data_IF_233269112159
#
_entry.id   IF_233269112159
#
_cell.length_a   1.000
_cell.length_b   1.000
_cell.length_c   1.000
_cell.angle_alpha   90.00
_cell.angle_beta   90.00
_cell.angle_gamma   90.00
#
_symmetry.space_group_name_H-M   'P 1'
#
loop_
_entity.id
_entity.type
_entity.pdbx_description
1 polymer ?
#
# COMPACT_ATOMS: atom_id res chain seq x y z
N UNK A 1 -23.39 -10.42 12.78
CA UNK A 1 -21.94 -11.65 12.32
C UNK A 1 -21.98 -11.77 10.89
N UNK A 2 -23.20 -11.63 9.99
CA UNK A 2 -23.26 -11.97 8.48
C UNK A 2 -21.78 -11.37 7.99
N UNK A 3 -22.14 -9.88 7.75
CA UNK A 3 -21.55 -9.23 6.97
C UNK A 3 -19.97 -9.60 6.86
N UNK A 4 -19.32 -9.98 8.10
CA UNK A 4 -18.11 -10.27 8.16
C UNK A 4 -17.52 -11.81 7.30
N UNK A 5 -18.76 -12.29 7.17
CA UNK A 5 -18.43 -13.96 6.67
C UNK A 5 -18.65 -13.50 4.78
N UNK A 6 -19.23 -12.47 4.66
CA UNK A 6 -19.30 -12.27 2.96
C UNK A 6 -17.78 -11.36 2.67
N UNK A 7 -17.19 -10.33 3.51
CA UNK A 7 -16.45 -9.40 2.77
C UNK A 7 -15.09 -10.72 3.07
N UNK A 8 -14.80 -11.41 3.69
CA UNK A 8 -13.79 -13.02 3.84
C UNK A 8 -14.41 -13.90 2.72
N UNK A 9 -15.28 -14.28 2.49
CA UNK A 9 -15.57 -14.90 1.16
C UNK A 9 -15.81 -13.97 -0.02
N UNK A 10 -15.67 -13.15 -0.10
CA UNK A 10 -15.40 -12.27 -1.29
C UNK A 10 -13.60 -12.55 -1.79
N UNK A 11 -12.88 -12.09 -0.45
CA UNK A 11 -11.33 -12.17 -0.76
C UNK A 11 -10.71 -13.59 -0.56
N UNK A 12 -11.46 -13.79 0.19
CA UNK A 12 -10.73 -15.91 0.06
C UNK A 12 -10.91 -16.42 -1.08
N UNK A 13 -12.39 -16.68 -1.74
CA UNK A 13 -12.49 -17.88 -2.38
C UNK A 13 -13.24 -16.89 -4.26
N UNK A 14 -13.28 -15.46 -4.32
CA UNK A 14 -13.92 -15.14 -5.51
C UNK A 14 -12.92 -14.99 -6.77
N UNK A 15 -11.39 -14.64 -6.27
CA UNK A 15 -10.10 -14.65 -6.89
C UNK A 15 -9.20 -15.77 -7.15
N UNK A 16 -9.52 -17.25 -7.79
CA UNK A 16 -8.60 -17.73 -7.55
C UNK A 16 -7.33 -17.46 -8.41
N UNK A 17 -6.20 -17.07 -7.26
CA UNK A 17 -5.05 -17.56 -7.49
C UNK A 17 -4.29 -17.59 -8.77
N UNK A 18 -4.86 -17.38 -10.31
CA UNK A 18 -4.45 -18.20 -11.44
C UNK A 18 -3.16 -17.26 -11.99
N UNK A 19 -2.34 -17.02 -11.58
CA UNK A 19 -0.75 -17.01 -11.92
C UNK A 19 0.37 -17.23 -11.06
N UNK A 20 1.04 -18.65 -11.07
CA UNK A 20 2.27 -18.89 -10.30
C UNK A 20 3.27 -17.50 -10.71
N UNK A 21 4.08 -17.17 -9.67
CA UNK A 21 5.11 -16.59 -10.03
C UNK A 21 6.39 -16.92 -9.59
N UNK A 22 6.93 -17.51 -11.47
CA UNK A 22 7.62 -18.10 -11.75
C UNK A 22 8.62 -17.77 -13.04
N UNK A 23 9.69 -17.57 -13.38
CA UNK A 23 10.14 -17.27 -14.27
C UNK A 23 10.14 -18.79 -15.41
N UNK A 24 10.07 -18.85 -16.68
CA UNK A 24 10.13 -19.85 -17.65
C UNK A 24 10.28 -19.30 -18.80
N UNK A 25 11.46 -19.89 -19.95
CA UNK A 25 11.70 -18.74 -20.99
C UNK A 25 10.96 -18.97 -21.61
N UNK A 26 11.10 -18.19 -22.64
CA UNK A 26 10.36 -18.22 -24.32
C UNK A 26 11.11 -19.24 -25.28
N UNK A 27 9.99 -20.15 -25.95
CA UNK A 27 10.34 -20.78 -26.98
C UNK A 27 9.22 -21.49 -27.59
N UNK A 28 8.96 -21.30 -28.59
CA UNK A 28 8.21 -21.22 -29.73
C UNK A 28 6.41 -21.37 -29.33
N UNK A 29 5.58 -20.81 -30.63
CA UNK A 29 4.40 -20.82 -30.48
C UNK A 29 3.56 -19.57 -29.52
N UNK A 30 3.31 -18.58 -29.99
CA UNK A 30 2.57 -17.60 -29.25
C UNK A 30 1.57 -18.33 -28.64
N UNK A 31 1.11 -18.79 -27.79
CA UNK A 31 -0.17 -19.22 -26.86
C UNK A 31 -0.80 -18.12 -26.38
N UNK A 32 0.30 -16.80 -25.78
CA UNK A 32 -0.34 -15.40 -25.26
C UNK A 32 -1.59 -14.75 -25.80
N UNK A 33 -2.80 -15.42 -25.36
CA UNK A 33 -3.72 -14.53 -25.74
C UNK A 33 -3.56 -13.37 -24.28
N UNK A 34 -3.48 -12.07 -25.30
CA UNK A 34 -3.46 -11.17 -24.22
C UNK A 34 -5.21 -10.97 -23.17
N UNK A 35 -4.92 -11.16 -21.72
CA UNK A 35 -5.82 -10.73 -21.06
C UNK A 35 -7.13 -9.91 -21.58
N UNK A 36 -8.04 -10.33 -21.13
CA UNK A 36 -8.81 -9.26 -21.14
C UNK A 36 -8.65 -8.10 -20.48
N UNK A 37 -8.65 -6.55 -20.89
CA UNK A 37 -8.42 -5.67 -20.26
C UNK A 37 -9.00 -5.16 -18.50
N UNK A 38 -8.04 -5.39 -17.67
CA UNK A 38 -8.90 -5.89 -16.01
C UNK A 38 -10.04 -4.42 -16.11
N UNK A 39 -11.08 -4.50 -15.46
CA UNK A 39 -12.19 -4.08 -15.44
C UNK A 39 -11.24 -2.60 -14.46
N UNK A 40 -11.66 -1.90 -15.10
CA UNK A 40 -11.20 -0.17 -13.92
C UNK A 40 -11.97 -0.18 -12.98
N UNK A 41 -12.93 -0.77 -12.47
CA UNK A 41 -13.31 -0.89 -11.24
C UNK A 41 -14.09 -2.45 -11.07
N UNK A 42 -14.24 -3.27 -9.95
CA UNK A 42 -15.24 -4.01 -10.20
C UNK A 42 -16.49 -3.51 -8.98
N UNK A 43 -17.12 -3.18 -9.82
CA UNK A 43 -18.82 -2.54 -8.68
C UNK A 43 -19.15 -3.27 -7.34
N UNK A 44 -18.35 -4.53 -7.33
CA UNK A 44 -18.15 -5.44 -6.07
C UNK A 44 -17.97 -4.84 -4.51
N UNK A 45 -16.55 -4.29 -4.74
CA UNK A 45 -15.85 -3.90 -3.93
C UNK A 45 -16.11 -1.78 -3.55
N UNK A 46 -17.11 -1.52 -4.38
CA UNK A 46 -17.31 -0.12 -4.18
C UNK A 46 -18.34 -0.04 -2.94
N UNK A 47 -18.96 -1.23 -2.48
CA UNK A 47 -19.81 -1.39 -1.44
C UNK A 47 -19.39 -2.00 -0.53
N UNK A 48 -18.35 -3.06 -0.98
CA UNK A 48 -17.61 -3.78 0.32
C UNK A 48 -17.13 -3.05 1.33
N UNK A 49 -17.05 -3.96 2.93
CA UNK A 49 -16.99 -2.87 3.76
C UNK A 49 -15.11 -2.86 4.24
N UNK A 50 -14.67 -3.57 3.35
CA UNK A 50 -13.11 -3.77 3.60
C UNK A 50 -12.52 -2.46 2.79
N UNK A 51 -13.15 -2.26 1.44
CA UNK A 51 -12.94 -0.89 0.65
C UNK A 51 -12.99 0.12 1.21
N UNK A 52 -13.86 0.52 1.95
CA UNK A 52 -14.27 1.58 3.32
C UNK A 52 -12.95 1.40 4.39
N UNK A 53 -12.45 0.33 4.71
CA UNK A 53 -11.42 0.10 5.54
C UNK A 53 -10.12 0.30 4.87
N UNK A 54 -9.97 -0.24 4.30
CA UNK A 54 -8.46 0.12 3.23
C UNK A 54 -8.70 1.36 2.83
N UNK A 55 -9.95 2.20 2.67
CA UNK A 55 -9.38 3.71 1.96
C UNK A 55 -8.70 4.56 3.06
N UNK A 56 -9.52 4.29 4.36
CA UNK A 56 -9.23 4.72 5.61
C UNK A 56 -8.05 4.82 6.33
N UNK A 57 -7.35 3.27 6.08
CA UNK A 57 -6.73 2.99 6.41
C UNK A 57 -5.02 3.65 5.74
N UNK A 58 -5.01 3.98 4.24
CA UNK A 58 -4.33 4.44 3.50
C UNK A 58 -4.57 5.91 3.67
N UNK A 59 -5.50 6.66 3.88
CA UNK A 59 -5.77 7.85 4.04
C UNK A 59 -4.71 8.21 5.68
N UNK A 60 -5.00 7.46 6.65
CA UNK A 60 -4.48 8.01 7.85
C UNK A 60 -2.99 7.64 7.76
N UNK A 61 -2.46 6.43 7.12
CA UNK A 61 -0.85 6.38 6.58
C UNK A 61 -0.30 7.42 6.13
N UNK A 62 -0.78 7.77 4.98
CA UNK A 62 -0.71 8.60 3.86
C UNK A 62 -0.48 10.57 4.72
N UNK A 63 -1.33 10.18 5.72
CA UNK A 63 -1.16 12.11 6.80
C UNK A 63 -0.12 11.47 7.61
N UNK A 64 -0.07 10.80 8.36
CA UNK A 64 0.86 10.22 8.97
C UNK A 64 2.54 10.52 8.39
N UNK A 65 2.77 9.57 7.44
CA UNK A 65 4.02 9.67 6.58
C UNK A 65 4.02 11.15 6.24
N UNK A 66 3.16 11.88 6.14
CA UNK A 66 3.88 13.23 5.37
C UNK A 66 3.77 14.15 6.48
N UNK A 67 3.25 14.55 7.44
CA UNK A 67 2.87 14.76 8.78
C UNK A 67 4.10 14.99 9.34
N UNK A 68 4.74 13.58 9.51
CA UNK A 68 6.10 12.77 10.30
C UNK A 68 7.45 13.46 9.70
N UNK A 69 7.20 12.99 8.38
CA UNK A 69 8.42 13.64 7.01
C UNK A 69 8.80 15.34 6.70
N UNK A 70 7.52 15.64 6.81
CA UNK A 70 7.79 17.29 6.63
C UNK A 70 7.75 18.19 7.75
N UNK A 71 7.40 17.96 9.07
CA UNK A 71 7.66 17.95 10.25
C UNK A 71 8.88 18.07 10.28
N UNK A 72 9.53 16.99 10.24
CA UNK A 72 11.28 16.65 10.19
C UNK A 72 11.96 17.59 9.16
N UNK A 73 11.80 17.23 8.24
CA UNK A 73 12.54 18.54 7.15
C UNK A 73 12.63 20.12 7.65
N UNK A 74 10.84 20.24 8.07
CA UNK A 74 11.22 22.14 8.07
C UNK A 74 11.53 22.05 9.51
N UNK A 75 11.69 20.99 10.71
CA UNK A 75 12.77 21.49 12.31
C UNK A 75 14.18 21.32 11.56
N UNK A 76 14.48 20.27 10.62
CA UNK A 76 15.91 20.87 10.11
C UNK A 76 16.11 22.08 9.33
N UNK A 77 15.73 22.26 8.90
CA UNK A 77 15.41 23.76 7.92
C UNK A 77 15.67 25.04 9.08
N UNK A 78 14.68 24.53 9.91
CA UNK A 78 14.81 25.80 11.04
C UNK A 78 15.40 25.71 12.23
N UNK A 79 16.09 24.81 11.75
CA UNK A 79 17.25 24.72 13.02
C UNK A 79 18.47 26.04 12.94
N UNK A 80 19.07 26.06 14.11
CA UNK A 80 20.17 27.31 13.91
C UNK A 80 21.49 26.88 13.44
N UNK A 81 21.38 25.17 13.20
CA UNK A 81 23.07 24.82 12.88
C UNK A 81 22.87 23.21 12.49
N UNK A 82 23.04 23.13 11.26
CA UNK A 82 22.82 21.30 11.20
C UNK A 82 23.51 20.30 12.02
N UNK A 83 24.40 20.41 12.85
CA UNK A 83 24.71 19.88 14.21
C UNK A 83 23.51 19.99 15.14
N UNK A 84 22.84 20.90 15.47
CA UNK A 84 22.00 21.24 16.46
C UNK A 84 20.06 20.13 16.17
N UNK A 85 20.56 19.97 14.83
CA UNK A 85 18.94 19.02 14.66
C UNK A 85 19.64 17.51 14.11
N UNK A 86 18.48 16.56 13.63
CA UNK A 86 18.45 15.27 13.55
C UNK A 86 19.23 14.81 11.82
N UNK A 87 19.17 16.42 11.57
CA UNK A 87 20.49 16.60 10.09
C UNK A 87 19.94 15.66 8.85
N UNK A 88 20.55 15.47 7.65
CA UNK A 88 19.95 15.17 6.40
C UNK A 88 20.11 13.52 6.73
N UNK A 89 20.61 12.92 7.58
CA UNK A 89 20.63 11.67 7.84
C UNK A 89 19.46 11.62 8.65
N UNK A 90 18.77 12.09 9.52
CA UNK A 90 17.91 12.01 10.39
C UNK A 90 16.18 11.94 9.48
N UNK A 91 16.30 13.41 8.28
CA UNK A 91 15.78 13.23 7.53
C UNK A 91 15.30 11.44 7.17
N UNK A 92 16.42 11.16 6.24
CA UNK A 92 16.49 9.91 5.54
C UNK A 92 15.43 8.71 6.31
N UNK A 93 16.07 8.83 7.51
CA UNK A 93 15.71 7.91 8.94
C UNK A 93 13.98 8.26 8.72
N UNK A 94 13.53 9.35 9.22
CA UNK A 94 12.61 9.88 9.35
C UNK A 94 11.41 9.08 7.91
N UNK A 95 11.99 9.27 6.62
CA UNK A 95 11.28 8.84 5.45
C UNK A 95 11.29 7.22 5.23
N UNK A 96 12.41 6.62 5.13
CA UNK A 96 12.44 5.40 5.67
C UNK A 96 11.43 4.14 6.69
N UNK A 97 11.95 5.10 7.74
CA UNK A 97 11.43 4.58 9.19
C UNK A 97 10.08 4.41 9.41
N UNK A 98 9.24 5.64 8.88
CA UNK A 98 7.74 5.97 8.44
C UNK A 98 7.38 4.81 7.47
N UNK A 99 7.89 4.33 6.44
CA UNK A 99 7.26 3.54 5.23
C UNK A 99 7.46 1.88 5.74
N UNK A 100 8.45 2.02 6.86
CA UNK A 100 8.57 0.55 7.60
C UNK A 100 7.70 0.20 8.56
N UNK A 101 7.09 1.16 9.33
CA UNK A 101 6.15 1.57 10.29
C UNK A 101 4.66 1.02 9.59
N UNK A 102 4.69 1.68 8.62
CA UNK A 102 3.19 1.70 8.09
C UNK A 102 2.74 0.99 7.26
N UNK A 103 3.28 0.89 6.38
CA UNK A 103 3.55 -0.39 6.08
C UNK A 103 3.27 -1.98 6.82
N UNK A 104 3.82 -1.93 7.76
CA UNK A 104 3.87 -3.03 9.06
C UNK A 104 2.47 -2.38 9.22
N UNK A 105 1.65 -1.62 9.85
CA UNK A 105 0.61 -1.57 10.36
C UNK A 105 -0.92 -1.50 9.05
N UNK A 106 -0.51 -0.92 7.91
CA UNK A 106 -1.10 -1.28 6.83
C UNK A 106 -2.04 -2.56 6.08
N UNK A 107 -0.29 -3.26 5.79
CA UNK A 107 -0.79 -4.12 4.95
C UNK A 107 -1.34 -5.36 5.20
N UNK A 108 -2.11 -5.91 6.59
CA UNK A 108 -3.26 -6.55 6.53
C UNK A 108 -4.49 -6.01 6.72
N UNK A 109 -4.70 -4.76 6.09
CA UNK A 109 -6.01 -3.72 5.85
C UNK A 109 -6.41 -3.17 4.59
N UNK A 110 -5.04 -2.48 4.13
CA UNK A 110 -5.35 -2.03 2.69
C UNK A 110 -4.33 -3.05 1.76
#
# INVERSE_FOLDING_TARGET
MEGKEEDVKLGANKFSERQPIGTAAQGADKDYKEPPPAPFFEPGELKSWSFWRAGIAEFMATFLFLYITILTVMGVNGSKGVCSSVGIQGIAWAFGGMIFALVYCTAGVS
#
